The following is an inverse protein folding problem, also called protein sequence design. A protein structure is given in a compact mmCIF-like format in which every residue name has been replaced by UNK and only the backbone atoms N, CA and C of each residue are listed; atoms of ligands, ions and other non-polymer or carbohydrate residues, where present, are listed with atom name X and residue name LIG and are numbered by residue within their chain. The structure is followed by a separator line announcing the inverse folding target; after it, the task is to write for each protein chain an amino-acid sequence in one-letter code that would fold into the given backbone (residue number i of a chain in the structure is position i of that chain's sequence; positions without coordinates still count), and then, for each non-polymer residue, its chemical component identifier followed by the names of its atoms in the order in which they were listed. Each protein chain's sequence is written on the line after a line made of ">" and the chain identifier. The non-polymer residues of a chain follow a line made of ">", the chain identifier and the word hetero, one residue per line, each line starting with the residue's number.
data_IF_787384977836
#
_entry.id   IF_787384977836
#
_cell.length_a   1.000
_cell.length_b   1.000
_cell.length_c   1.000
_cell.angle_alpha   90.00
_cell.angle_beta   90.00
_cell.angle_gamma   90.00
#
_symmetry.space_group_name_H-M   'P 1'
#
loop_
_entity.id
_entity.type
_entity.pdbx_description
1 polymer ?
#
# COMPACT_ATOMS: atom_id res chain seq x y z
N UNK A 1 5.55 16.44 -6.48
CA UNK A 1 6.41 17.41 -6.99
C UNK A 1 6.20 17.38 -8.77
N UNK A 2 5.89 18.55 -9.37
CA UNK A 2 6.20 18.51 -11.18
C UNK A 2 7.27 20.20 -11.16
N UNK A 3 7.98 20.13 -12.35
CA UNK A 3 9.18 21.25 -12.33
C UNK A 3 9.17 21.32 -13.98
N UNK A 4 9.19 22.50 -14.58
CA UNK A 4 9.42 22.54 -15.73
C UNK A 4 10.60 24.20 -15.42
N UNK A 5 11.62 24.23 -16.72
CA UNK A 5 12.24 25.11 -16.91
C UNK A 5 11.76 26.15 -18.21
N UNK A 6 12.60 27.41 -18.12
CA UNK A 6 12.37 28.66 -19.02
C UNK A 6 14.11 28.65 -19.69
N UNK A 7 13.76 28.98 -20.88
CA UNK A 7 15.12 29.83 -21.04
C UNK A 7 16.25 29.63 -21.08
N UNK A 8 16.86 28.06 -20.73
CA UNK A 8 18.05 27.79 -20.09
C UNK A 8 19.10 28.62 -20.86
N UNK A 9 19.87 28.86 -20.30
CA UNK A 9 21.24 28.86 -21.49
C UNK A 9 22.03 27.48 -21.76
N UNK A 10 22.15 27.89 -22.95
CA UNK A 10 23.04 27.17 -24.09
C UNK A 10 24.20 26.90 -23.53
N UNK A 11 24.63 25.37 -23.19
CA UNK A 11 26.30 24.84 -22.91
C UNK A 11 26.73 24.09 -24.34
N UNK A 12 25.78 23.32 -24.44
CA UNK A 12 26.41 22.38 -26.18
C UNK A 12 27.52 23.71 -27.02
N UNK A 13 28.42 22.78 -27.84
CA UNK A 13 28.66 23.92 -28.76
C UNK A 13 27.52 23.29 -30.14
N UNK A 14 27.65 21.97 -30.37
CA UNK A 14 26.29 21.54 -31.86
C UNK A 14 25.22 21.26 -31.10
N UNK A 15 24.43 21.93 -30.14
CA UNK A 15 23.28 21.45 -30.00
C UNK A 15 22.14 22.79 -28.97
N UNK A 16 21.07 21.97 -28.75
CA UNK A 16 20.72 22.79 -26.78
C UNK A 16 21.20 22.11 -25.74
N UNK A 17 21.21 22.78 -24.82
CA UNK A 17 21.34 21.89 -23.60
C UNK A 17 20.54 20.93 -23.28
N UNK A 18 21.39 19.58 -22.39
CA UNK A 18 20.03 18.17 -22.20
C UNK A 18 19.51 18.67 -20.22
N UNK A 19 19.18 19.33 -20.30
CA UNK A 19 18.88 19.97 -18.68
C UNK A 19 18.35 18.64 -17.66
N UNK A 20 19.13 18.56 -16.68
CA UNK A 20 18.25 18.06 -15.52
C UNK A 20 18.36 18.91 -13.98
N UNK A 21 17.73 18.63 -13.03
CA UNK A 21 18.15 19.13 -11.66
C UNK A 21 18.30 18.15 -10.91
N UNK A 22 19.39 18.73 -9.99
CA UNK A 22 19.73 17.71 -8.44
C UNK A 22 19.62 18.96 -7.25
N UNK A 23 18.35 18.13 -6.86
CA UNK A 23 17.82 18.74 -5.22
C UNK A 23 18.32 18.25 -3.97
N UNK A 24 19.37 19.39 -3.11
CA UNK A 24 19.82 18.79 -2.04
C UNK A 24 19.28 19.32 -1.01
N UNK A 25 19.65 18.66 0.02
CA UNK A 25 18.97 18.71 1.76
C UNK A 25 20.32 19.59 2.14
N UNK A 26 19.91 20.63 3.46
CA UNK A 26 20.69 20.91 4.00
C UNK A 26 21.48 19.54 5.06
N UNK A 27 22.34 18.87 4.95
CA UNK A 27 22.71 17.80 6.12
C UNK A 27 23.50 18.12 7.29
N UNK A 28 23.90 17.16 8.14
CA UNK A 28 24.56 17.56 9.62
C UNK A 28 26.16 18.32 8.97
N UNK A 29 26.67 19.66 9.96
CA UNK A 29 27.78 20.12 9.44
C UNK A 29 27.50 21.20 7.96
N UNK A 30 26.09 21.35 7.63
CA UNK A 30 26.06 22.25 6.51
C UNK A 30 26.32 21.79 5.24
N UNK A 31 26.57 20.68 5.17
CA UNK A 31 26.78 19.69 4.15
C UNK A 31 25.91 19.67 2.95
N UNK A 32 25.81 19.80 1.57
CA UNK A 32 24.68 19.68 0.78
C UNK A 32 24.56 17.89 0.24
N UNK A 33 23.62 17.30 0.05
CA UNK A 33 23.21 15.30 0.79
C UNK A 33 22.36 15.92 -0.93
N UNK A 34 22.55 14.63 -1.65
CA UNK A 34 21.53 15.03 -2.65
C UNK A 34 20.53 14.12 -2.17
N UNK A 35 19.35 14.75 -2.90
CA UNK A 35 18.02 13.97 -1.99
C UNK A 35 17.37 13.65 -3.24
N UNK A 36 17.33 14.24 -4.37
CA UNK A 36 16.51 13.97 -5.94
C UNK A 36 17.08 13.97 -7.01
N UNK A 37 17.09 13.25 -8.45
CA UNK A 37 17.60 13.93 -9.84
C UNK A 37 16.64 13.68 -10.25
N UNK A 38 16.36 14.23 -11.47
CA UNK A 38 15.12 14.40 -12.13
C UNK A 38 15.48 13.56 -13.67
N UNK A 39 15.25 13.28 -14.56
CA UNK A 39 15.46 12.95 -15.75
C UNK A 39 16.10 13.82 -16.54
N UNK A 40 17.17 13.52 -17.69
CA UNK A 40 17.81 14.64 -18.53
C UNK A 40 16.60 14.87 -19.26
N UNK A 41 16.48 15.70 -19.96
CA UNK A 41 15.38 15.66 -20.86
C UNK A 41 16.05 17.06 -22.12
N UNK A 42 16.95 16.12 -23.32
CA UNK A 42 17.73 16.13 -24.25
C UNK A 42 17.31 17.49 -25.51
N UNK A 43 18.28 18.13 -25.73
CA UNK A 43 18.27 19.47 -26.96
C UNK A 43 16.92 20.33 -26.39
N UNK A 44 16.96 20.78 -25.11
CA UNK A 44 15.77 21.56 -24.69
C UNK A 44 16.24 22.32 -23.72
N UNK A 45 15.63 23.83 -24.13
CA UNK A 45 16.01 24.82 -23.00
C UNK A 45 14.94 25.77 -22.30
N UNK A 46 13.54 24.58 -22.86
CA UNK A 46 12.53 24.47 -21.67
C UNK A 46 11.69 23.20 -21.05
N UNK A 47 12.48 22.59 -20.70
CA UNK A 47 12.65 21.27 -20.38
C UNK A 47 10.81 20.92 -19.55
N UNK A 48 10.11 20.20 -19.47
CA UNK A 48 8.96 20.03 -18.38
C UNK A 48 9.70 18.62 -17.98
N UNK A 49 10.09 18.33 -16.32
CA UNK A 49 10.07 16.78 -15.95
C UNK A 49 8.88 16.47 -15.45
N UNK A 50 9.51 15.20 -15.42
CA UNK A 50 8.40 14.15 -15.05
C UNK A 50 8.05 14.33 -13.71
N UNK A 51 6.24 14.78 -13.27
CA UNK A 51 6.30 14.26 -11.69
C UNK A 51 6.74 13.16 -10.99
N UNK A 52 7.39 13.62 -9.72
CA UNK A 52 7.77 12.74 -8.59
C UNK A 52 7.63 13.15 -7.59
N UNK A 53 7.80 11.89 -6.24
CA UNK A 53 7.32 12.01 -4.88
C UNK A 53 8.37 11.24 -4.21
N UNK A 54 8.38 12.67 -3.18
CA UNK A 54 9.77 11.99 -2.15
C UNK A 54 9.48 11.80 -0.81
N UNK A 55 9.78 11.14 0.23
CA UNK A 55 8.95 11.16 1.36
C UNK A 55 9.49 12.48 2.16
N UNK A 56 8.48 13.66 2.87
CA UNK A 56 9.33 14.63 3.51
C UNK A 56 10.42 14.72 4.88
N UNK A 57 10.71 13.41 5.04
CA UNK A 57 11.64 12.93 5.87
C UNK A 57 13.09 13.03 5.07
N UNK A 58 13.23 12.37 3.71
CA UNK A 58 13.80 12.34 3.02
C UNK A 58 14.33 14.14 2.48
N UNK A 59 13.62 14.06 2.14
CA UNK A 59 13.55 15.58 1.36
C UNK A 59 13.98 16.37 2.36
N UNK A 60 13.42 17.13 2.94
CA UNK A 60 13.84 18.30 3.56
C UNK A 60 13.92 17.96 5.63
N UNK A 61 13.89 16.76 6.17
CA UNK A 61 14.27 16.32 7.30
C UNK A 61 12.93 16.17 8.11
N UNK A 62 11.62 16.20 7.49
CA UNK A 62 10.24 16.68 8.32
C UNK A 62 9.64 18.02 8.44
N UNK A 63 11.44 19.19 8.05
CA UNK A 63 11.11 20.60 8.12
C UNK A 63 10.74 21.35 7.13
N UNK A 64 10.04 22.00 6.48
CA UNK A 64 9.05 22.35 5.54
C UNK A 64 10.02 23.88 5.05
N UNK A 65 10.64 24.57 6.56
CA UNK A 65 11.55 25.70 6.20
C UNK A 65 12.67 25.53 6.21
N UNK A 66 13.43 23.91 6.15
CA UNK A 66 14.92 23.74 5.90
C UNK A 66 15.29 24.78 4.85
N UNK A 67 16.69 25.13 4.47
CA UNK A 67 16.88 25.07 3.11
C UNK A 67 17.29 23.94 2.05
N UNK A 68 16.54 23.76 0.92
CA UNK A 68 16.83 22.82 -0.47
C UNK A 68 17.73 24.03 -1.32
N UNK A 69 19.18 23.59 -1.36
CA UNK A 69 19.71 23.70 -2.79
C UNK A 69 18.94 23.32 -4.41
N UNK A 70 19.15 23.35 -5.36
CA UNK A 70 18.53 22.95 -6.77
C UNK A 70 19.72 23.70 -7.71
N UNK A 71 20.36 22.70 -8.13
CA UNK A 71 21.62 22.73 -9.07
C UNK A 71 20.73 21.96 -10.69
N UNK A 72 20.82 22.93 -11.03
CA UNK A 72 20.16 22.80 -12.63
C UNK A 72 21.88 22.69 -13.85
N UNK A 73 21.99 21.56 -14.35
CA UNK A 73 22.82 21.09 -15.04
C UNK A 73 23.03 20.67 -16.50
N UNK A 74 23.58 20.98 -17.53
CA UNK A 74 23.96 20.41 -18.88
C UNK A 74 24.38 18.86 -18.91
N UNK A 75 23.67 17.97 -19.46
CA UNK A 75 24.21 16.54 -18.99
C UNK A 75 25.65 16.11 -20.47
N UNK A 76 26.64 16.34 -20.25
CA UNK A 76 28.07 15.59 -20.70
C UNK A 76 28.15 14.26 -20.52
N UNK A 77 28.32 13.70 -21.79
CA UNK A 77 28.33 11.88 -21.81
C UNK A 77 29.79 11.56 -21.34
N UNK A 78 30.47 12.20 -20.39
CA UNK A 78 31.59 11.87 -20.12
C UNK A 78 31.71 12.21 -18.45
N UNK A 79 30.39 12.26 -17.93
CA UNK A 79 30.15 12.78 -16.42
C UNK A 79 30.67 14.57 -16.14
N UNK A 80 31.25 15.07 -16.78
CA UNK A 80 31.92 16.42 -16.69
C UNK A 80 30.63 17.24 -16.77
N UNK A 81 29.47 17.06 -15.66
CA UNK A 81 28.22 18.04 -17.01
C UNK A 81 28.29 19.44 -16.15
N UNK A 82 28.00 19.95 -17.22
CA UNK A 82 28.49 21.44 -17.12
C UNK A 82 27.23 22.41 -16.00
N UNK A 83 26.64 23.15 -15.01
CA UNK A 83 26.01 24.01 -14.01
C UNK A 83 25.53 25.30 -15.09
N UNK A 84 24.41 25.05 -15.27
CA UNK A 84 23.72 26.22 -15.58
C UNK A 84 23.69 27.14 -14.97
N UNK A 85 22.72 26.99 -14.03
CA UNK A 85 22.75 27.75 -12.40
C UNK A 85 22.01 27.16 -11.51
N UNK A 86 22.00 27.88 -10.18
CA UNK A 86 21.45 27.40 -9.04
C UNK A 86 20.69 28.03 -8.61
N UNK A 87 20.00 27.25 -7.15
CA UNK A 87 19.21 28.46 -7.00
C UNK A 87 18.91 27.79 -5.43
N UNK A 88 18.72 28.15 -4.19
CA UNK A 88 17.96 27.87 -2.46
C UNK A 88 16.69 28.51 -2.81
N UNK A 89 15.61 27.61 -2.38
CA UNK A 89 14.46 27.01 -1.68
C UNK A 89 13.87 26.43 -0.58
N UNK A 90 12.84 26.70 -0.27
CA UNK A 90 12.26 25.38 0.85
C UNK A 90 10.94 25.10 0.15
N UNK A 91 10.35 24.18 1.08
CA UNK A 91 9.35 23.29 0.66
C UNK A 91 8.41 24.75 0.80
N UNK A 92 7.90 25.13 1.80
CA UNK A 92 6.85 26.18 2.02
C UNK A 92 6.42 27.07 0.82
N UNK A 93 7.63 27.39 0.14
CA UNK A 93 7.96 28.55 -1.06
C UNK A 93 7.43 27.52 -1.98
N UNK A 94 8.10 26.23 -1.90
CA UNK A 94 7.61 25.31 -3.49
C UNK A 94 6.01 24.98 -3.38
N UNK A 95 5.35 25.31 -2.45
CA UNK A 95 4.12 25.04 -2.31
C UNK A 95 3.23 26.31 -3.23
N UNK A 96 4.16 27.32 -2.73
CA UNK A 96 3.50 28.64 -3.21
C UNK A 96 3.47 28.56 -5.07
N UNK A 97 4.28 27.67 -5.69
CA UNK A 97 4.27 27.66 -7.07
C UNK A 97 4.45 28.51 -7.76
N UNK A 98 6.06 28.72 -6.91
CA UNK A 98 6.29 29.89 -7.79
C UNK A 98 7.70 29.93 -9.19
N UNK A 99 8.35 30.88 -9.44
CA UNK A 99 9.35 30.78 -10.22
C UNK A 99 10.83 31.21 -9.48
N UNK A 100 12.07 30.30 -9.79
CA UNK A 100 13.48 30.48 -9.16
C UNK A 100 13.85 31.31 -10.65
N UNK A 101 14.85 32.31 -10.21
CA UNK A 101 15.88 32.48 -11.08
C UNK A 101 17.23 31.27 -11.19
N UNK A 102 17.45 31.12 -12.14
CA UNK A 102 18.82 30.06 -12.30
C UNK A 102 20.35 30.84 -11.85
N UNK A 103 21.04 30.84 -11.21
CA UNK A 103 21.96 31.74 -11.22
C UNK A 103 23.36 31.02 -11.29
N UNK A 104 23.92 31.27 -12.31
CA UNK A 104 25.90 30.84 -12.30
C UNK A 104 26.54 31.89 -11.86
N UNK A 105 27.30 31.33 -10.49
CA UNK A 105 28.32 31.90 -9.52
C UNK A 105 28.67 32.40 -10.44
N UNK A 106 29.78 32.36 -11.11
CA UNK A 106 30.99 32.92 -12.19
C UNK A 106 30.57 33.48 -12.85
N UNK A 107 28.99 33.30 -13.90
CA UNK A 107 28.66 34.45 -15.02
C UNK A 107 28.01 36.02 -13.78
N UNK A 108 27.53 35.76 -12.96
CA UNK A 108 27.23 36.77 -11.92
C UNK A 108 28.47 37.59 -10.93
N UNK A 109 29.45 37.38 -11.33
CA UNK A 109 30.79 37.65 -10.59
C UNK A 109 31.33 38.03 -11.78
N UNK A 110 31.50 37.48 -13.13
CA UNK A 110 32.32 38.35 -14.16
C UNK A 110 31.28 39.17 -14.99
N UNK A 111 30.33 38.93 -14.97
CA UNK A 111 29.17 39.95 -16.05
C UNK A 111 28.27 41.01 -15.43
N UNK A 112 28.47 42.15 -15.38
CA UNK A 112 27.22 43.44 -14.69
C UNK A 112 26.32 43.56 -15.47
N UNK A 113 26.15 42.96 -16.33
CA UNK A 113 24.89 42.70 -16.64
C UNK A 113 23.87 41.33 -16.92
N UNK A 114 24.62 40.42 -16.45
CA UNK A 114 23.78 39.37 -16.40
C UNK A 114 22.80 39.31 -15.53
N UNK A 115 21.48 38.66 -15.83
CA UNK A 115 20.42 38.27 -15.16
C UNK A 115 19.80 37.04 -14.25
N UNK A 116 20.31 36.10 -15.39
CA UNK A 116 19.98 34.95 -14.71
C UNK A 116 20.63 33.43 -15.93
N UNK A 117 20.56 32.40 -15.84
CA UNK A 117 20.59 31.50 -17.13
C UNK A 117 19.14 30.57 -17.53
N UNK A 118 18.32 31.14 -16.95
CA UNK A 118 16.87 30.74 -16.56
C UNK A 118 16.30 31.02 -15.95
N UNK A 119 14.89 30.07 -15.81
CA UNK A 119 13.85 30.30 -14.91
C UNK A 119 13.62 28.64 -14.65
N UNK A 120 13.39 28.07 -13.11
CA UNK A 120 12.59 27.31 -12.90
C UNK A 120 11.50 27.17 -12.50
N UNK A 121 10.49 26.72 -12.71
CA UNK A 121 9.13 26.83 -11.98
C UNK A 121 8.73 25.49 -11.77
N UNK A 122 7.55 25.85 -10.53
CA UNK A 122 6.81 25.06 -9.93
C UNK A 122 5.43 24.79 -10.48
N UNK A 123 5.38 23.49 -11.31
CA UNK A 123 3.65 23.48 -12.01
C UNK A 123 2.88 23.05 -10.74
N UNK A 124 3.68 22.05 -9.98
CA UNK A 124 2.42 21.71 -8.89
C UNK A 124 3.48 20.84 -7.80
N UNK A 125 3.14 21.61 -6.98
CA UNK A 125 3.97 21.00 -5.21
C UNK A 125 2.41 20.78 -4.68
N UNK A 126 2.29 19.34 -4.06
CA UNK A 126 1.60 18.69 -3.30
C UNK A 126 1.81 17.99 -1.80
N UNK A 127 1.82 17.97 -0.66
CA UNK A 127 1.70 17.32 0.22
C UNK A 127 1.04 16.35 0.86
N UNK A 128 1.10 14.77 0.38
CA UNK A 128 -0.10 13.83 0.32
C UNK A 128 0.46 13.26 1.78
N UNK A 129 -0.26 13.12 2.64
CA UNK A 129 -0.68 12.29 4.01
C UNK A 129 -0.37 10.83 3.09
N UNK A 130 0.45 9.77 3.70
CA UNK A 130 1.04 8.66 3.96
C UNK A 130 0.76 8.24 4.81
N UNK A 131 -0.74 7.66 4.95
CA UNK A 131 -0.96 6.90 6.48
C UNK A 131 -0.12 5.29 6.16
N UNK A 132 0.20 5.28 7.21
CA UNK A 132 0.64 3.34 7.47
C UNK A 132 -0.14 2.63 8.11
N UNK A 133 0.26 0.85 8.12
CA UNK A 133 -0.86 0.35 8.31
C UNK A 133 -1.37 0.33 10.04
N UNK A 134 -0.45 1.12 10.38
CA UNK A 134 -0.70 1.11 11.80
C UNK A 134 -1.60 2.43 12.58
N UNK A 135 -1.66 3.15 11.22
CA UNK A 135 -2.30 4.50 11.12
C UNK A 135 -3.66 4.00 10.78
N UNK A 136 -4.04 3.27 10.26
CA UNK A 136 -5.10 2.42 10.15
C UNK A 136 -5.87 2.12 11.46
N UNK A 137 -4.83 1.13 11.79
CA UNK A 137 -5.15 0.36 13.10
C UNK A 137 -5.21 1.25 14.26
N UNK A 138 -4.46 2.02 14.37
CA UNK A 138 -4.61 3.13 15.88
C UNK A 138 -5.74 4.03 15.47
N UNK A 139 -6.29 4.03 14.20
CA UNK A 139 -7.59 4.70 13.73
C UNK A 139 -8.69 4.41 14.01
N UNK A 140 -9.16 2.84 14.50
CA UNK A 140 -10.04 2.00 14.86
C UNK A 140 -10.40 1.06 13.71
N UNK A 141 -9.34 1.26 12.48
CA UNK A 141 -9.62 -0.63 11.91
C UNK A 141 -9.14 -1.33 12.35
N UNK A 142 -10.30 -2.25 12.11
CA UNK A 142 -9.89 -4.00 12.32
C UNK A 142 -9.92 -4.51 11.15
N UNK A 143 -9.05 -5.85 11.25
CA UNK A 143 -8.69 -6.67 10.12
C UNK A 143 -9.66 -7.99 10.92
N UNK A 144 -11.31 -8.35 10.27
CA UNK A 144 -11.62 -9.49 10.13
C UNK A 144 -10.96 -10.62 9.85
N UNK A 145 -11.18 -11.76 10.68
CA UNK A 145 -10.66 -13.22 10.04
C UNK A 145 -11.90 -14.55 9.94
N UNK A 146 -11.86 -14.82 8.58
CA UNK A 146 -13.45 -15.70 8.55
C UNK A 146 -12.44 -17.07 8.49
N UNK A 147 -12.76 -17.87 8.65
CA UNK A 147 -12.11 -19.60 8.69
C UNK A 147 -12.83 -20.54 7.60
N UNK A 148 -12.41 -21.01 7.09
CA UNK A 148 -12.81 -22.10 6.09
C UNK A 148 -12.16 -23.27 6.01
N UNK A 149 -13.21 -24.22 6.35
CA UNK A 149 -12.22 -25.92 6.50
C UNK A 149 -12.66 -26.62 5.78
N UNK A 150 -11.71 -27.18 4.98
CA UNK A 150 -12.16 -28.39 4.05
C UNK A 150 -12.44 -29.84 4.85
N UNK A 151 -13.41 -30.26 4.64
CA UNK A 151 -14.00 -31.87 5.25
C UNK A 151 -14.21 -32.88 4.00
N UNK A 152 -13.56 -32.52 2.80
CA UNK A 152 -13.34 -33.31 1.96
C UNK A 152 -13.32 -34.95 2.24
N UNK A 153 -13.14 -35.83 1.43
CA UNK A 153 -12.90 -37.30 1.49
C UNK A 153 -11.35 -36.90 1.22
N UNK A 154 -10.80 -36.52 -0.11
CA UNK A 154 -9.31 -36.65 -0.44
C UNK A 154 -8.08 -36.53 1.16
N UNK A 155 -9.24 -35.95 2.15
CA UNK A 155 -8.23 -35.83 3.65
C UNK A 155 -7.74 -37.13 4.39
N UNK A 156 -8.49 -38.10 4.05
CA UNK A 156 -8.76 -39.06 4.60
C UNK A 156 -9.78 -39.77 5.86
N UNK A 157 -9.56 -40.51 6.59
CA UNK A 157 -10.70 -40.92 7.50
C UNK A 157 -9.87 -40.39 9.06
N UNK A 158 -10.38 -39.00 9.69
CA UNK A 158 -10.10 -38.39 11.24
C UNK A 158 -9.30 -39.64 12.15
N UNK A 159 -9.80 -40.83 12.20
CA UNK A 159 -9.47 -41.92 12.90
C UNK A 159 -8.33 -42.23 12.66
N UNK A 160 -7.74 -42.62 11.08
CA UNK A 160 -6.48 -42.76 10.82
C UNK A 160 -5.51 -41.69 11.10
N UNK A 161 -3.94 -42.11 11.88
CA UNK A 161 -3.09 -41.10 11.60
C UNK A 161 -2.19 -40.30 10.48
N UNK A 162 -2.95 -41.07 9.35
CA UNK A 162 -2.21 -40.44 7.76
C UNK A 162 -3.24 -39.66 7.94
N UNK A 163 -4.56 -39.29 8.47
CA UNK A 163 -5.08 -38.42 7.89
C UNK A 163 -4.70 -37.23 7.86
N UNK A 164 -4.91 -36.00 6.97
CA UNK A 164 -4.64 -34.84 7.59
C UNK A 164 -5.43 -34.19 8.33
N UNK A 165 -6.77 -34.58 8.86
CA UNK A 165 -7.41 -34.16 10.20
C UNK A 165 -6.94 -34.79 11.58
N UNK A 166 -6.35 -35.44 11.44
CA UNK A 166 -5.76 -36.50 12.61
C UNK A 166 -6.16 -35.89 13.94
N UNK A 167 -6.32 -35.74 14.90
CA UNK A 167 -6.06 -35.13 16.28
C UNK A 167 -5.40 -36.36 17.34
N UNK A 168 -4.23 -35.62 16.73
CA UNK A 168 -2.70 -36.31 17.11
C UNK A 168 -2.38 -36.01 18.93
N UNK A 169 -2.66 -36.33 19.99
CA UNK A 169 -2.19 -36.34 21.39
C UNK A 169 -1.03 -35.69 21.44
N UNK A 170 -0.04 -35.49 20.50
CA UNK A 170 1.50 -35.75 20.56
C UNK A 170 1.45 -34.15 19.65
N UNK A 171 0.70 -33.74 19.35
CA UNK A 171 0.67 -32.36 18.25
C UNK A 171 -0.40 -32.07 17.23
N UNK A 172 -0.52 -31.10 16.73
CA UNK A 172 -1.36 -30.03 15.94
C UNK A 172 -1.22 -31.16 14.15
N UNK A 173 -2.00 -30.68 13.81
CA UNK A 173 -2.54 -31.18 12.19
C UNK A 173 -2.40 -30.02 11.61
N UNK A 174 -1.68 -30.29 10.63
CA UNK A 174 -1.50 -29.27 9.35
C UNK A 174 -3.02 -27.99 9.71
N UNK A 175 -4.19 -28.08 9.50
CA UNK A 175 -4.70 -26.94 9.52
C UNK A 175 -4.79 -26.48 10.97
N UNK A 176 -4.87 -27.27 12.25
CA UNK A 176 -5.02 -26.80 13.21
C UNK A 176 -2.87 -25.52 13.46
N UNK A 177 -1.81 -26.12 12.80
CA UNK A 177 -1.05 -25.43 12.52
C UNK A 177 -1.37 -24.06 11.82
N UNK A 178 -1.80 -24.00 10.85
CA UNK A 178 -2.79 -23.07 10.11
C UNK A 178 -3.42 -22.26 10.68
N UNK A 179 -4.63 -22.60 11.33
CA UNK A 179 -5.51 -22.04 12.08
C UNK A 179 -4.43 -21.34 13.47
N UNK A 180 -3.69 -21.85 13.84
CA UNK A 180 -3.00 -21.28 15.20
C UNK A 180 -2.17 -20.28 14.55
N UNK A 181 -1.20 -20.55 13.96
CA UNK A 181 0.02 -19.29 12.97
C UNK A 181 -0.76 -18.23 12.44
N UNK A 182 -2.10 -18.37 11.66
CA UNK A 182 -2.66 -17.44 11.32
C UNK A 182 -3.11 -16.67 12.35
N UNK A 183 -4.29 -16.86 13.10
CA UNK A 183 -5.18 -17.02 13.80
C UNK A 183 -4.32 -15.73 15.00
N UNK A 184 -3.52 -16.55 15.77
CA UNK A 184 -2.77 -16.09 16.71
C UNK A 184 -1.98 -14.76 16.30
N UNK A 185 -1.77 -14.22 14.97
CA UNK A 185 -1.12 -12.80 14.64
C UNK A 185 -2.91 -11.98 14.76
N UNK A 186 -3.73 -12.50 13.80
CA UNK A 186 -5.10 -11.60 13.26
C UNK A 186 -5.48 -11.38 14.36
N UNK A 187 -5.87 -11.94 15.76
CA UNK A 187 -6.67 -11.78 16.07
C UNK A 187 -6.57 -10.35 17.38
N UNK A 188 -5.02 -9.94 17.31
CA UNK A 188 -4.96 -8.65 17.95
C UNK A 188 -5.20 -7.88 17.13
N UNK A 189 -5.96 -7.78 15.89
CA UNK A 189 -6.33 -6.53 15.47
C UNK A 189 -8.16 -6.38 14.79
N UNK A 190 -8.67 -7.56 16.08
CA UNK A 190 -10.05 -7.69 15.95
C UNK A 190 -10.38 -7.55 17.45
N UNK A 191 -11.63 -6.67 17.65
CA UNK A 191 -11.73 -6.08 19.05
C UNK A 191 -12.51 -7.23 19.38
N UNK A 192 -13.36 -8.08 18.72
CA UNK A 192 -14.51 -8.90 19.69
C UNK A 192 -13.87 -10.07 19.46
N UNK A 193 -13.13 -10.29 18.81
CA UNK A 193 -12.52 -11.73 18.26
C UNK A 193 -13.29 -12.42 18.23
N UNK A 194 -14.28 -12.22 17.73
CA UNK A 194 -15.29 -13.41 16.84
C UNK A 194 -15.60 -13.72 15.62
N UNK A 195 -14.60 -15.03 15.33
CA UNK A 195 -14.24 -15.44 13.83
C UNK A 195 -15.31 -16.19 13.26
N UNK A 196 -16.29 -15.95 12.28
CA UNK A 196 -16.94 -16.89 11.83
C UNK A 196 -16.30 -17.76 11.01
N UNK A 197 -16.70 -18.83 11.09
CA UNK A 197 -16.02 -20.31 11.08
C UNK A 197 -16.73 -21.03 10.54
N UNK A 198 -16.58 -21.71 9.08
CA UNK A 198 -17.33 -22.63 8.18
C UNK A 198 -16.45 -24.00 7.91
N UNK A 199 -17.27 -25.50 7.61
CA UNK A 199 -16.66 -26.02 7.00
C UNK A 199 -17.31 -26.02 5.66
N UNK A 200 -16.81 -27.09 4.96
CA UNK A 200 -17.19 -27.32 3.35
C UNK A 200 -16.71 -28.70 2.94
N UNK A 201 -17.44 -29.55 2.22
CA UNK A 201 -17.34 -30.52 1.28
C UNK A 201 -18.18 -32.21 2.67
N UNK A 202 -18.85 -31.71 3.59
CA UNK A 202 -18.79 -32.84 4.46
C UNK A 202 -20.37 -32.86 4.01
N UNK A 203 -21.15 -34.12 4.47
CA UNK A 203 -22.70 -34.66 5.01
C UNK A 203 -22.56 -34.44 6.81
N UNK A 204 -23.77 -33.84 6.81
CA UNK A 204 -24.18 -33.25 8.14
C UNK A 204 -25.13 -34.56 8.53
N UNK A 205 -25.42 -34.93 10.27
CA UNK A 205 -26.57 -35.41 10.48
C UNK A 205 -27.38 -34.07 10.45
N UNK A 206 -28.98 -34.81 10.49
CA UNK A 206 -29.09 -35.77 10.64
C UNK A 206 -29.47 -36.93 9.76
N UNK A 207 -29.60 -36.32 8.42
CA UNK A 207 -30.10 -36.93 7.29
C UNK A 207 -28.40 -37.62 6.06
N UNK A 208 -27.69 -36.79 6.39
CA UNK A 208 -26.32 -37.38 5.41
C UNK A 208 -26.82 -37.26 4.48
N UNK A 209 -27.89 -36.72 3.84
CA UNK A 209 -28.36 -37.16 2.10
C UNK A 209 -27.17 -36.64 1.11
N UNK A 210 -27.25 -34.79 2.08
CA UNK A 210 -26.56 -33.79 0.75
C UNK A 210 -25.17 -33.31 1.20
N UNK A 211 -24.20 -33.43 0.59
CA UNK A 211 -23.29 -33.27 0.55
C UNK A 211 -23.15 -31.06 0.79
N UNK A 212 -22.69 -30.64 2.24
CA UNK A 212 -23.00 -29.00 2.35
C UNK A 212 -21.72 -28.60 2.02
N UNK A 213 -21.57 -27.92 0.96
CA UNK A 213 -20.83 -26.60 0.13
C UNK A 213 -20.40 -26.10 1.73
N UNK A 214 -21.09 -25.77 2.49
CA UNK A 214 -21.00 -24.48 3.83
C UNK A 214 -21.45 -25.14 4.78
N UNK A 215 -21.01 -25.01 5.74
CA UNK A 215 -22.05 -24.75 6.96
C UNK A 215 -20.96 -24.03 8.59
N UNK A 216 -21.70 -23.71 9.51
CA UNK A 216 -21.22 -23.02 10.78
C UNK A 216 -20.63 -24.19 11.55
N UNK A 217 -19.28 -24.40 11.78
CA UNK A 217 -18.48 -25.04 12.48
C UNK A 217 -19.26 -25.29 14.07
N UNK A 218 -19.70 -24.28 14.39
CA UNK A 218 -20.62 -24.46 15.63
C UNK A 218 -21.95 -24.85 15.15
N UNK A 219 -22.04 -25.26 14.60
CA UNK A 219 -23.35 -26.14 14.05
C UNK A 219 -24.58 -25.34 14.10
N UNK A 220 -24.30 -23.89 14.26
CA UNK A 220 -25.41 -22.14 14.52
C UNK A 220 -25.43 -21.82 13.02
N UNK A 221 -25.92 -22.24 11.90
CA UNK A 221 -26.28 -21.27 11.09
C UNK A 221 -26.74 -20.20 10.87
N UNK A 222 -27.11 -19.40 11.81
CA UNK A 222 -27.54 -18.04 12.41
C UNK A 222 -26.55 -17.11 13.19
N UNK A 223 -25.44 -17.91 13.32
CA UNK A 223 -24.68 -17.42 13.98
C UNK A 223 -23.12 -18.37 14.40
N UNK A 224 -22.32 -18.19 13.20
CA UNK A 224 -21.17 -19.13 12.59
C UNK A 224 -19.85 -18.55 13.78
N UNK A 225 -20.30 -17.49 14.31
CA UNK A 225 -19.05 -17.03 14.97
C UNK A 225 -18.89 -17.64 16.32
N UNK A 226 -17.39 -17.92 17.00
CA UNK A 226 -16.24 -18.59 17.17
C UNK A 226 -15.14 -17.43 18.27
N UNK A 227 -15.55 -17.79 19.44
CA UNK A 227 -14.57 -16.73 20.10
C UNK A 227 -12.73 -16.84 20.12
N UNK A 228 -12.50 -16.22 19.95
CA UNK A 228 -10.88 -16.13 19.93
C UNK A 228 -10.45 -17.50 18.85
N UNK A 229 -9.13 -17.67 18.47
CA UNK A 229 -8.22 -19.40 18.31
C UNK A 229 -8.41 -20.00 18.14
N UNK A 230 -8.83 -20.36 19.79
CA UNK A 230 -9.62 -21.84 20.38
C UNK A 230 -10.65 -22.33 19.76
N UNK A 231 -11.64 -21.53 20.04
CA UNK A 231 -12.56 -21.79 19.55
C UNK A 231 -13.19 -22.58 17.98
N UNK A 232 -12.55 -21.78 16.92
CA UNK A 232 -12.67 -22.47 15.90
C UNK A 232 -12.13 -23.94 15.98
N UNK A 233 -10.67 -24.17 16.54
CA UNK A 233 -10.00 -25.14 17.05
C UNK A 233 -11.43 -26.56 17.82
N UNK A 234 -11.59 -25.73 18.51
CA UNK A 234 -12.89 -27.02 19.40
C UNK A 234 -13.91 -26.99 18.53
N UNK A 235 -14.67 -26.31 17.85
CA UNK A 235 -15.74 -26.16 17.12
C UNK A 235 -15.30 -27.40 15.81
N UNK A 236 -14.38 -27.47 15.58
CA UNK A 236 -13.46 -28.29 14.66
C UNK A 236 -13.68 -29.46 14.88
N UNK A 237 -13.26 -29.81 16.13
CA UNK A 237 -13.11 -31.15 16.60
C UNK A 237 -14.89 -32.01 17.31
N UNK A 238 -15.59 -30.88 17.37
CA UNK A 238 -17.15 -31.37 16.96
C UNK A 238 -17.53 -31.48 15.77
N UNK A 239 -16.99 -30.89 14.90
CA UNK A 239 -17.35 -30.79 13.46
C UNK A 239 -17.30 -32.66 12.94
N UNK A 240 -15.93 -32.84 13.34
CA UNK A 240 -15.03 -33.60 12.99
C UNK A 240 -15.96 -35.00 13.01
N UNK A 241 -16.18 -35.36 13.96
CA UNK A 241 -17.20 -36.69 14.08
C UNK A 241 -18.34 -36.68 13.51
N UNK A 242 -19.29 -35.71 13.38
CA UNK A 242 -20.10 -35.40 12.82
C UNK A 242 -20.12 -35.04 11.36
N UNK A 243 -19.51 -34.84 10.78
CA UNK A 243 -18.91 -35.09 9.37
C UNK A 243 -19.00 -36.36 8.37
N UNK A 244 -19.69 -36.56 7.43
CA UNK A 244 -19.47 -37.48 6.67
C UNK A 244 -19.16 -36.86 5.27
N UNK A 245 -17.31 -37.41 5.19
CA UNK A 245 -16.68 -36.73 4.06
C UNK A 245 -16.65 -37.66 2.70
N UNK A 246 -16.94 -36.83 1.40
CA UNK A 246 -16.88 -36.91 0.02
C UNK A 246 -16.04 -36.54 -1.12
N UNK A 247 -15.85 -37.23 -2.06
CA UNK A 247 -14.47 -36.89 -2.37
C UNK A 247 -13.94 -35.73 -3.47
N UNK A 248 -15.20 -34.64 -3.57
CA UNK A 248 -15.03 -33.58 -4.21
C UNK A 248 -16.23 -32.59 -3.96
N UNK A 249 -15.89 -31.21 -3.35
CA UNK A 249 -16.37 -30.08 -3.42
C UNK A 249 -15.67 -28.69 -4.12
N UNK A 250 -16.75 -28.08 -4.74
CA UNK A 250 -16.15 -26.89 -4.87
C UNK A 250 -15.55 -25.61 -3.99
N UNK A 251 -14.21 -25.33 -4.02
CA UNK A 251 -13.79 -24.32 -2.81
C UNK A 251 -14.66 -22.80 -2.89
N UNK A 252 -15.36 -22.51 -4.78
CA UNK A 252 -16.13 -21.42 -5.16
C UNK A 252 -17.07 -20.67 -4.53
N UNK A 253 -17.77 -22.19 -3.93
CA UNK A 253 -18.91 -21.83 -2.29
C UNK A 253 -18.85 -21.00 -1.30
N UNK A 254 -17.82 -21.57 -0.65
CA UNK A 254 -17.17 -20.35 0.41
C UNK A 254 -16.53 -19.55 0.33
N UNK A 255 -15.80 -19.16 -0.87
CA UNK A 255 -15.55 -18.05 -1.41
C UNK A 255 -16.68 -17.04 -1.42
N UNK A 256 -17.86 -17.52 -2.10
CA UNK A 256 -19.05 -16.48 -2.40
C UNK A 256 -19.75 -16.13 -1.15
N UNK A 257 -19.79 -16.95 -0.07
CA UNK A 257 -20.20 -16.92 1.38
C UNK A 257 -19.01 -15.75 1.91
N UNK A 258 -18.09 -15.84 2.21
CA UNK A 258 -16.94 -14.80 2.49
C UNK A 258 -17.13 -13.51 2.04
N UNK A 259 -17.09 -13.63 0.66
CA UNK A 259 -17.84 -12.06 -0.52
C UNK A 259 -18.83 -11.47 -0.46
N UNK A 260 -20.14 -11.99 0.62
CA UNK A 260 -21.36 -11.88 0.14
C UNK A 260 -21.57 -11.42 2.10
N UNK A 261 -20.28 -11.76 2.62
CA UNK A 261 -20.44 -11.21 4.01
C UNK A 261 -19.42 -9.93 3.80
N UNK A 262 -18.60 -9.48 3.26
CA UNK A 262 -17.66 -8.31 2.79
C UNK A 262 -19.21 -7.03 2.85
N UNK A 263 -20.06 -7.04 1.82
CA UNK A 263 -21.21 -5.72 1.73
C UNK A 263 -21.60 -5.51 3.31
N UNK A 264 -22.01 -6.31 3.68
CA UNK A 264 -22.42 -6.58 5.43
C UNK A 264 -20.90 -5.62 6.68
N UNK A 265 -20.11 -5.98 6.71
CA UNK A 265 -18.95 -5.74 7.29
C UNK A 265 -18.83 -3.91 6.69
N UNK A 266 -18.76 -3.42 5.31
CA UNK A 266 -18.87 -2.50 4.74
C UNK A 266 -19.95 -1.68 5.64
N UNK A 267 -21.21 -1.76 5.01
CA UNK A 267 -22.68 -1.30 5.64
C UNK A 267 -21.88 -0.86 7.19
N UNK A 268 -21.34 -2.17 8.01
CA UNK A 268 -22.08 -1.34 9.65
C UNK A 268 -20.39 -0.36 9.58
N UNK A 269 -19.69 -0.70 8.38
CA UNK A 269 -18.48 0.28 9.07
C UNK A 269 -18.71 1.50 8.73
N UNK A 270 -19.85 1.47 7.53
CA UNK A 270 -19.49 3.27 6.99
C UNK A 270 -21.00 3.12 8.17
N UNK A 271 -21.53 3.09 8.94
CA UNK A 271 -22.93 3.10 9.51
C UNK A 271 -22.07 3.90 11.05
N UNK A 272 -20.94 3.08 11.73
CA UNK A 272 -20.15 2.85 12.65
C UNK A 272 -19.55 4.96 12.79
N UNK A 273 -19.19 5.03 11.34
CA UNK A 273 -18.04 5.92 11.33
C UNK A 273 -19.48 6.99 10.87
N UNK A 274 -20.61 7.20 10.73
CA UNK A 274 -21.33 8.28 10.11
C UNK A 274 -21.31 8.07 8.75
N UNK A 275 -20.50 7.82 7.95
CA UNK A 275 -20.51 7.94 6.90
C UNK A 275 -21.44 7.37 5.55
N UNK A 276 -21.68 8.60 4.68
CA UNK A 276 -22.56 7.85 3.69
C UNK A 276 -21.78 7.37 2.44
N UNK A 277 -22.45 6.22 1.83
CA UNK A 277 -21.66 5.61 1.01
C UNK A 277 -21.91 6.55 0.02
N UNK A 278 -20.70 6.77 -0.87
CA UNK A 278 -20.54 7.50 -1.96
C UNK A 278 -21.32 7.34 -3.78
N UNK A 279 -22.41 8.23 -3.20
CA UNK A 279 -22.84 8.00 -4.78
C UNK A 279 -22.21 8.01 -5.75
N UNK A 280 -22.54 7.24 -6.38
CA UNK A 280 -21.96 6.95 -7.73
C UNK A 280 -22.68 8.05 -8.85
N UNK A 281 -22.39 8.82 -9.40
CA UNK A 281 -22.78 9.52 -10.45
C UNK A 281 -22.91 8.77 -11.74
N UNK A 282 -24.38 8.57 -11.85
CA UNK A 282 -24.66 7.60 -12.90
C UNK A 282 -23.98 8.20 -14.40
N UNK A 283 -23.56 7.61 -14.96
CA UNK A 283 -22.98 8.06 -16.10
C UNK A 283 -23.60 8.62 -17.14
N UNK A 284 -23.41 10.10 -17.50
CA UNK A 284 -23.72 10.92 -18.87
C UNK A 284 -24.50 9.77 -19.65
N UNK A 285 -26.14 9.68 -19.95
CA UNK A 285 -26.17 9.73 -21.09
C UNK A 285 -25.96 10.12 -22.53
N UNK A 286 -24.75 9.14 -23.27
CA UNK A 286 -24.69 9.50 -24.23
C UNK A 286 -25.73 10.01 -25.46
#
# INVERSE_FOLDING_TARGET
>A
LELEAKNLDKKDTFGKSDPFLEIFKEGEGGKWQLVHRTEVVKNNLNPSWKKFTVPLHTFCSGDLEKPLKVDCSDHDSDGSHDLIGSFTTKVSELQKAVEFQCIHPEKQKKKKSYKNSGLVLVKSCKLEAQYTFLDYVMGGCQINFTVGIDFTGSNGDPRSPESLHYLSPDGLNQYLSALWSVGQVVQDYDTDKLFPAFGFGAKLPPDYQVTHHEFALNFNPTNPYCQGTCTPTDCRAVALPAAHRKPEAPVSALAQSVLAEVPNQLVTYFKMRGLNPFKQEAPAKS
#
